data_IF_404569117037
#
_entry.id   IF_404569117037
#
_cell.length_a   1.000
_cell.length_b   1.000
_cell.length_c   1.000
_cell.angle_alpha   90.00
_cell.angle_beta   90.00
_cell.angle_gamma   90.00
#
_symmetry.space_group_name_H-M   'P 1'
#
loop_
_entity.id
_entity.type
_entity.pdbx_description
1 polymer ?
#
# COMPACT_ATOMS: atom_id res chain seq x y z
N UNK A 1 -48.47 17.99 -27.58
CA UNK A 1 -47.30 19.00 -27.87
C UNK A 1 -46.35 18.89 -27.79
N UNK A 2 -45.16 18.15 -27.78
CA UNK A 2 -44.32 18.26 -28.93
C UNK A 2 -43.14 19.26 -28.36
N UNK A 3 -41.70 18.82 -28.20
CA UNK A 3 -40.71 19.95 -28.64
C UNK A 3 -40.54 20.07 -26.98
N UNK A 4 -38.63 19.66 -26.96
CA UNK A 4 -37.68 19.69 -27.59
C UNK A 4 -36.16 19.43 -26.65
N UNK A 5 -35.34 18.70 -27.44
CA UNK A 5 -33.74 18.67 -27.16
C UNK A 5 -33.04 18.92 -26.34
N UNK A 6 -32.15 17.69 -26.22
CA UNK A 6 -30.73 17.71 -26.78
C UNK A 6 -29.59 18.64 -26.07
N UNK A 7 -28.78 18.06 -25.46
CA UNK A 7 -27.24 18.70 -25.63
C UNK A 7 -26.30 17.52 -25.05
N UNK A 8 -25.69 17.58 -26.27
CA UNK A 8 -24.19 16.42 -27.01
C UNK A 8 -22.93 17.06 -25.79
N UNK A 9 -22.13 16.45 -26.00
CA UNK A 9 -20.67 16.61 -25.96
C UNK A 9 -20.28 17.53 -24.78
N UNK A 10 -18.88 17.02 -24.04
CA UNK A 10 -17.52 17.61 -24.20
C UNK A 10 -16.72 15.97 -23.86
N UNK A 11 -15.91 15.83 -24.89
CA UNK A 11 -14.93 15.01 -24.33
C UNK A 11 -13.80 16.05 -24.07
N UNK A 12 -12.29 15.25 -23.56
CA UNK A 12 -11.30 15.37 -23.18
C UNK A 12 -10.46 14.56 -22.48
N UNK A 13 -9.97 13.56 -23.46
CA UNK A 13 -9.07 12.36 -23.39
C UNK A 13 -8.05 13.26 -22.59
N UNK A 14 -7.06 12.77 -21.22
CA UNK A 14 -6.09 13.38 -20.55
C UNK A 14 -5.15 11.66 -20.22
N UNK A 15 -4.44 11.68 -21.82
CA UNK A 15 -3.61 10.47 -21.57
C UNK A 15 -2.09 10.99 -21.39
N UNK A 16 -2.14 11.34 -19.54
CA UNK A 16 -0.61 11.33 -19.63
C UNK A 16 0.13 10.26 -19.45
N UNK A 17 1.29 10.29 -20.56
CA UNK A 17 2.48 9.57 -20.72
C UNK A 17 3.06 9.47 -19.57
N UNK A 18 3.18 9.05 -18.52
CA UNK A 18 4.40 8.80 -17.53
C UNK A 18 5.63 7.96 -18.53
N UNK A 19 6.67 8.28 -18.69
CA UNK A 19 7.80 7.78 -19.36
C UNK A 19 8.77 8.12 -18.22
N UNK A 20 8.97 7.22 -17.51
CA UNK A 20 9.98 7.41 -16.39
C UNK A 20 11.28 6.85 -16.87
N UNK A 21 12.37 7.28 -16.58
CA UNK A 21 13.47 7.12 -17.46
C UNK A 21 14.26 6.03 -16.89
N UNK A 22 14.49 4.61 -17.77
CA UNK A 22 15.44 3.98 -17.97
C UNK A 22 17.25 4.57 -17.99
N UNK A 23 17.32 4.90 -16.75
CA UNK A 23 18.79 5.00 -16.63
C UNK A 23 20.12 3.97 -16.66
N UNK A 24 19.97 3.71 -18.43
CA UNK A 24 21.69 3.12 -18.24
C UNK A 24 22.70 3.53 -18.10
N UNK A 25 22.79 3.04 -16.77
CA UNK A 25 24.46 2.96 -16.19
C UNK A 25 24.90 2.08 -16.05
N UNK A 26 25.86 1.42 -17.44
CA UNK A 26 26.81 0.91 -17.93
C UNK A 26 27.97 1.20 -17.76
N UNK A 27 28.45 0.47 -16.60
CA UNK A 27 30.29 0.60 -16.50
C UNK A 27 30.66 -0.42 -17.76
N UNK A 28 31.87 -0.88 -17.86
CA UNK A 28 32.23 -1.51 -19.11
C UNK A 28 32.77 -2.15 -18.42
N UNK A 29 32.12 -3.43 -17.96
CA UNK A 29 32.53 -4.66 -17.08
C UNK A 29 33.04 -5.71 -18.50
N UNK A 30 33.81 -6.36 -18.34
CA UNK A 30 34.82 -7.00 -18.80
C UNK A 30 33.94 -8.28 -19.78
N UNK A 31 34.16 -8.29 -20.31
CA UNK A 31 33.63 -10.07 -21.50
C UNK A 31 34.05 -11.07 -20.99
N UNK A 32 33.14 -11.78 -19.86
CA UNK A 32 33.67 -12.80 -19.76
C UNK A 32 32.09 -13.71 -20.24
N UNK A 33 31.48 -13.65 -21.17
CA UNK A 33 30.84 -14.83 -21.81
C UNK A 33 30.47 -15.93 -21.13
N UNK A 34 29.76 -16.65 -19.78
CA UNK A 34 29.66 -17.01 -19.28
C UNK A 34 28.32 -17.59 -19.85
N UNK A 35 27.87 -17.91 -21.01
CA UNK A 35 26.74 -18.68 -21.00
C UNK A 35 26.12 -20.15 -20.44
N UNK A 36 26.06 -19.32 -19.48
CA UNK A 36 24.91 -20.10 -18.43
C UNK A 36 24.09 -20.28 -18.88
N UNK A 37 23.58 -21.11 -19.87
CA UNK A 37 22.29 -22.08 -19.59
C UNK A 37 22.39 -22.52 -18.06
N UNK A 38 22.10 -21.82 -17.25
CA UNK A 38 21.21 -22.39 -16.03
C UNK A 38 20.09 -23.10 -16.25
N UNK A 39 20.10 -24.19 -17.51
CA UNK A 39 19.10 -25.24 -17.97
C UNK A 39 19.17 -25.52 -16.21
N UNK A 40 17.71 -25.06 -15.68
CA UNK A 40 17.04 -26.06 -14.37
C UNK A 40 17.11 -27.53 -14.21
N UNK A 41 17.97 -27.86 -13.81
CA UNK A 41 18.41 -29.27 -13.42
C UNK A 41 17.69 -30.42 -14.21
N UNK A 42 17.57 -31.02 -14.86
CA UNK A 42 16.36 -32.07 -15.83
C UNK A 42 16.35 -32.90 -14.22
N UNK A 43 16.97 -32.75 -13.57
CA UNK A 43 16.57 -33.81 -11.64
C UNK A 43 15.29 -32.58 -10.92
N UNK A 44 15.14 -31.42 -11.22
CA UNK A 44 14.48 -30.49 -10.77
C UNK A 44 12.74 -31.59 -11.11
N UNK A 45 12.48 -32.34 -9.74
CA UNK A 45 11.48 -33.23 -9.54
C UNK A 45 10.28 -31.83 -9.91
N UNK A 46 8.65 -32.70 -9.72
CA UNK A 46 7.63 -31.62 -10.33
C UNK A 46 7.72 -30.42 -9.19
N UNK A 47 7.82 -29.34 -9.88
CA UNK A 47 7.61 -28.01 -8.88
C UNK A 47 6.14 -28.43 -7.83
N UNK A 48 6.88 -28.11 -6.59
CA UNK A 48 5.62 -28.07 -5.82
C UNK A 48 5.29 -27.19 -5.41
N UNK A 49 3.60 -26.59 -5.37
CA UNK A 49 3.24 -25.39 -5.27
C UNK A 49 3.36 -24.90 -3.76
N UNK A 50 4.10 -23.77 -3.42
CA UNK A 50 4.24 -23.06 -2.02
C UNK A 50 3.44 -22.01 -2.26
N UNK A 51 3.32 -21.47 -0.89
CA UNK A 51 2.17 -19.98 -1.35
C UNK A 51 3.09 -18.61 -0.37
N UNK A 52 4.69 -19.02 -0.51
CA UNK A 52 5.94 -18.22 -0.35
C UNK A 52 6.02 -17.92 -1.59
N UNK A 53 6.68 -16.47 -1.97
CA UNK A 53 6.60 -15.33 -3.16
C UNK A 53 7.65 -16.55 -3.54
N UNK A 54 7.69 -16.44 -5.42
CA UNK A 54 8.83 -17.17 -6.24
C UNK A 54 9.44 -16.28 -6.65
N UNK A 55 11.05 -17.29 -6.78
CA UNK A 55 12.25 -16.54 -7.39
C UNK A 55 12.23 -15.97 -8.48
N UNK A 56 11.04 -15.48 -8.62
CA UNK A 56 10.46 -14.35 -9.92
C UNK A 56 10.80 -12.92 -10.20
N UNK A 57 10.80 -12.16 -10.52
CA UNK A 57 10.18 -10.84 -11.13
C UNK A 57 10.23 -10.61 -12.75
N UNK A 58 9.34 -9.58 -12.86
CA UNK A 58 9.52 -8.48 -14.26
C UNK A 58 10.33 -7.78 -14.24
N UNK A 59 11.13 -7.78 -14.94
CA UNK A 59 11.89 -7.20 -14.92
C UNK A 59 11.88 -5.52 -16.13
N UNK A 60 10.94 -4.35 -15.89
CA UNK A 60 10.56 -3.31 -16.35
C UNK A 60 11.62 -3.13 -17.85
N UNK A 61 13.12 -3.04 -17.51
CA UNK A 61 14.12 -2.07 -18.17
C UNK A 61 14.44 -3.40 -19.04
N UNK A 62 13.68 -4.74 -19.36
CA UNK A 62 13.84 -5.54 -20.41
C UNK A 62 13.03 -5.44 -21.95
N UNK A 63 13.53 -4.01 -22.64
CA UNK A 63 13.00 -3.66 -23.64
C UNK A 63 13.19 -4.50 -24.79
N UNK A 64 12.13 -5.69 -24.71
CA UNK A 64 12.30 -6.56 -25.71
C UNK A 64 10.96 -6.64 -25.99
N UNK A 65 11.14 -6.06 -27.35
CA UNK A 65 9.32 -6.33 -28.07
C UNK A 65 8.85 -8.06 -28.76
N UNK A 66 8.23 -8.17 -27.17
CA UNK A 66 7.67 -9.73 -26.79
C UNK A 66 6.18 -10.36 -27.66
N UNK A 67 6.57 -11.48 -27.79
CA UNK A 67 5.36 -12.30 -28.17
C UNK A 67 4.24 -12.21 -27.00
N UNK A 68 3.60 -13.02 -27.23
CA UNK A 68 2.45 -13.02 -25.63
C UNK A 68 2.49 -13.69 -25.10
N UNK A 69 2.39 -13.40 -23.66
CA UNK A 69 2.19 -14.27 -22.50
C UNK A 69 2.77 -15.38 -22.79
N UNK A 70 4.05 -15.68 -21.91
CA UNK A 70 4.73 -17.09 -22.20
C UNK A 70 4.16 -17.78 -20.66
N UNK A 71 3.58 -17.72 -19.56
CA UNK A 71 3.32 -18.12 -18.97
C UNK A 71 3.20 -17.20 -17.49
N UNK A 72 3.30 -17.62 -16.10
CA UNK A 72 3.24 -17.03 -14.88
C UNK A 72 4.13 -17.76 -13.98
N UNK A 73 4.20 -16.50 -12.78
CA UNK A 73 5.07 -17.00 -11.79
C UNK A 73 3.78 -16.40 -10.55
N UNK A 74 3.79 -16.83 -9.52
CA UNK A 74 3.38 -16.64 -7.88
C UNK A 74 4.03 -15.64 -7.39
N UNK A 75 4.04 -14.02 -6.92
CA UNK A 75 4.31 -13.04 -6.24
C UNK A 75 4.53 -13.30 -4.59
N UNK A 76 3.86 -14.05 -4.18
CA UNK A 76 2.96 -13.91 -2.93
C UNK A 76 1.97 -13.34 -2.34
N UNK A 77 1.32 -12.80 -3.77
CA UNK A 77 -0.02 -12.46 -3.15
C UNK A 77 -1.23 -12.55 -4.93
N UNK A 78 -0.59 -12.40 -5.65
CA UNK A 78 -1.38 -12.76 -6.99
C UNK A 78 -0.39 -13.58 -7.89
N UNK A 79 -0.91 -14.08 -8.99
CA UNK A 79 -0.25 -14.73 -10.39
C UNK A 79 0.08 -13.91 -11.01
N UNK A 80 1.63 -13.36 -11.39
CA UNK A 80 1.81 -12.53 -12.60
C UNK A 80 2.11 -13.26 -13.71
N UNK A 81 1.32 -12.79 -14.92
CA UNK A 81 1.45 -13.26 -16.11
C UNK A 81 3.26 -12.57 -16.60
N UNK A 82 3.43 -13.31 -17.24
CA UNK A 82 4.88 -13.29 -17.95
C UNK A 82 5.44 -12.95 -18.81
N UNK A 83 5.89 -12.14 -19.47
CA UNK A 83 6.79 -12.03 -21.13
C UNK A 83 8.35 -12.35 -20.84
N UNK A 84 8.92 -12.39 -22.25
CA UNK A 84 10.44 -12.49 -22.08
C UNK A 84 11.22 -11.85 -21.07
N UNK A 85 10.53 -11.01 -20.51
CA UNK A 85 10.95 -10.01 -19.68
C UNK A 85 11.23 -10.42 -17.84
N UNK A 86 10.85 -11.70 -17.50
CA UNK A 86 10.24 -12.19 -16.48
C UNK A 86 12.15 -12.41 -16.21
N UNK A 87 12.72 -12.40 -14.94
CA UNK A 87 13.80 -12.52 -14.38
C UNK A 87 13.94 -13.64 -13.36
N UNK A 88 15.03 -14.20 -12.53
CA UNK A 88 14.80 -15.33 -11.85
C UNK A 88 14.91 -16.64 -12.06
N UNK A 89 15.29 -17.84 -10.64
CA UNK A 89 15.40 -19.15 -11.24
C UNK A 89 13.92 -20.00 -11.60
N UNK A 90 12.49 -19.12 -11.16
CA UNK A 90 11.59 -19.73 -11.33
C UNK A 90 10.16 -18.60 -12.31
N UNK A 91 10.94 -18.38 -12.53
CA UNK A 91 10.25 -17.60 -14.52
C UNK A 91 9.89 -18.55 -15.09
N UNK A 92 8.40 -18.92 -15.38
CA UNK A 92 7.34 -19.92 -16.22
C UNK A 92 7.64 -20.66 -15.50
N UNK A 93 7.52 -20.69 -14.15
CA UNK A 93 6.83 -22.32 -14.19
C UNK A 93 5.73 -22.53 -14.30
N UNK A 94 4.74 -21.97 -14.19
CA UNK A 94 3.20 -21.73 -14.89
C UNK A 94 3.35 -21.80 -15.93
N UNK A 95 3.05 -22.63 -16.95
CA UNK A 95 2.75 -22.49 -18.50
C UNK A 95 1.58 -21.31 -18.62
N UNK A 96 0.57 -21.33 -17.90
CA UNK A 96 -0.15 -20.44 -18.33
C UNK A 96 -0.90 -19.97 -16.91
N UNK A 97 -1.77 -18.63 -16.82
CA UNK A 97 -2.25 -18.31 -15.14
C UNK A 97 -3.31 -18.97 -14.72
N UNK A 98 -4.05 -19.67 -15.44
CA UNK A 98 -5.16 -20.25 -14.81
C UNK A 98 -4.52 -21.48 -14.04
N UNK A 99 -3.30 -22.07 -14.74
CA UNK A 99 -2.39 -23.09 -13.92
C UNK A 99 -2.35 -22.41 -12.07
N UNK A 100 -1.26 -21.41 -12.91
CA UNK A 100 -0.43 -20.73 -11.26
C UNK A 100 -2.09 -20.30 -10.44
N UNK A 101 -3.30 -19.83 -10.81
CA UNK A 101 -4.44 -19.75 -10.45
C UNK A 101 -4.91 -20.82 -9.58
N UNK A 102 -4.78 -21.74 -10.20
CA UNK A 102 -5.65 -23.44 -9.53
C UNK A 102 -4.93 -23.32 -8.44
N UNK A 103 -3.36 -23.65 -8.59
CA UNK A 103 -2.02 -23.81 -7.61
C UNK A 103 -1.90 -23.33 -6.52
N UNK A 104 -2.64 -22.12 -6.49
CA UNK A 104 -3.02 -20.97 -5.38
C UNK A 104 -3.93 -20.60 -4.96
N UNK A 105 -5.15 -21.28 -5.20
CA UNK A 105 -6.34 -20.97 -4.75
C UNK A 105 -6.58 -21.38 -3.47
N UNK A 106 -5.98 -22.07 -2.39
CA UNK A 106 -5.52 -22.27 -1.24
C UNK A 106 -4.78 -21.39 -0.28
N UNK A 107 -3.95 -20.42 -1.22
CA UNK A 107 -2.75 -19.64 -0.55
C UNK A 107 -3.96 -18.81 -0.05
N UNK A 108 -3.19 -18.03 1.33
CA UNK A 108 -4.14 -16.81 2.22
C UNK A 108 -4.13 -15.35 1.67
N UNK A 109 -3.24 -15.32 0.70
CA UNK A 109 -3.30 -14.12 -0.50
C UNK A 109 -4.74 -14.19 -1.41
N UNK A 110 -5.04 -15.84 -1.97
CA UNK A 110 -5.91 -15.43 -2.60
C UNK A 110 -7.53 -15.55 -1.61
N UNK A 111 -7.04 -16.59 -0.91
CA UNK A 111 -8.60 -16.88 0.23
C UNK A 111 -9.02 -15.24 0.63
N UNK A 112 -8.20 -14.65 1.27
CA UNK A 112 -8.55 -13.49 1.53
C UNK A 112 -8.73 -12.05 0.30
N UNK A 113 -8.14 -12.27 -0.85
CA UNK A 113 -8.82 -11.51 -1.56
C UNK A 113 -10.35 -11.69 -2.15
N UNK A 114 -10.41 -13.29 -2.70
CA UNK A 114 -11.71 -13.81 -3.07
C UNK A 114 -12.83 -13.92 -2.07
N UNK A 115 -12.69 -13.29 -0.87
CA UNK A 115 -13.84 -13.69 0.05
C UNK A 115 -13.88 -12.31 0.67
N UNK A 116 -13.26 -11.48 -0.25
CA UNK A 116 -13.49 -9.49 -0.14
C UNK A 116 -12.65 -8.98 1.19
N UNK A 117 -11.66 -9.18 1.70
CA UNK A 117 -10.45 -8.72 2.73
C UNK A 117 -9.74 -8.12 1.46
N UNK A 118 -8.90 -7.60 2.11
CA UNK A 118 -7.42 -6.53 1.72
C UNK A 118 -6.51 -7.45 1.85
N UNK A 119 -5.54 -7.82 1.06
CA UNK A 119 -4.25 -8.73 1.32
C UNK A 119 -2.97 -7.62 1.00
N UNK A 120 -2.56 -7.58 2.40
CA UNK A 120 -1.18 -6.89 2.30
C UNK A 120 0.11 -7.60 2.52
N UNK A 121 0.72 -7.61 1.32
CA UNK A 121 1.82 -8.51 1.33
C UNK A 121 3.46 -7.98 1.78
N UNK A 122 3.25 -6.96 2.83
CA UNK A 122 4.43 -6.11 3.14
C UNK A 122 4.23 -6.37 4.63
N UNK A 123 5.79 -6.81 4.73
CA UNK A 123 6.28 -7.25 6.35
C UNK A 123 6.16 -6.03 7.47
N UNK A 124 4.87 -5.60 7.72
CA UNK A 124 4.81 -4.36 8.51
C UNK A 124 3.87 -4.64 9.77
N UNK A 125 3.50 -6.26 9.34
CA UNK A 125 2.09 -6.33 10.60
C UNK A 125 2.34 -8.04 10.72
N UNK A 126 2.03 -8.12 12.04
CA UNK A 126 2.19 -9.00 12.90
C UNK A 126 1.07 -9.66 12.44
N UNK A 127 0.78 -10.85 11.58
CA UNK A 127 -0.52 -11.39 11.22
C UNK A 127 -2.16 -10.50 10.76
N UNK A 128 -3.45 -11.20 10.13
CA UNK A 128 -4.27 -11.02 10.18
C UNK A 128 -4.80 -10.63 11.06
N UNK A 129 -5.65 -9.58 10.20
CA UNK A 129 -6.39 -8.36 11.25
C UNK A 129 -7.75 -9.04 11.51
N UNK A 130 -7.86 -8.58 13.37
CA UNK A 130 -8.92 -8.95 13.86
C UNK A 130 -10.08 -8.15 14.20
N UNK A 131 -11.13 -8.18 12.91
CA UNK A 131 -12.37 -7.17 13.38
C UNK A 131 -12.13 -6.32 12.60
N UNK A 132 -11.08 -6.20 11.53
CA UNK A 132 -10.66 -4.64 11.07
C UNK A 132 -9.69 -4.05 11.84
N UNK A 133 -9.20 -4.87 12.88
CA UNK A 133 -8.29 -3.94 13.48
C UNK A 133 -6.59 -4.55 13.57
N UNK A 134 -5.49 -4.19 12.82
CA UNK A 134 -3.97 -4.91 12.83
C UNK A 134 -3.94 -4.99 14.09
N UNK A 135 -3.43 -6.56 14.14
CA UNK A 135 -2.64 -7.12 15.38
C UNK A 135 -2.06 -6.14 16.15
N UNK A 136 -2.32 -5.25 17.92
CA UNK A 136 -1.69 -5.30 19.05
C UNK A 136 -0.26 -5.28 19.32
N UNK A 137 0.32 -6.49 19.21
CA UNK A 137 1.25 -6.72 18.97
C UNK A 137 2.89 -6.85 17.98
N UNK A 138 4.03 -5.99 18.44
CA UNK A 138 4.91 -5.80 17.51
C UNK A 138 5.61 -7.30 17.17
N UNK A 139 5.83 -7.44 16.61
CA UNK A 139 7.08 -8.79 15.52
C UNK A 139 8.46 -8.20 14.95
N UNK A 140 8.65 -9.57 16.29
CA UNK A 140 10.19 -9.23 15.41
C UNK A 140 10.58 -9.59 13.70
N UNK A 141 9.74 -10.65 13.18
CA UNK A 141 9.62 -10.42 11.72
C UNK A 141 8.21 -10.23 11.44
N UNK A 142 7.77 -9.70 10.50
CA UNK A 142 6.90 -8.58 9.60
C UNK A 142 6.13 -9.64 9.07
N UNK A 143 5.23 -10.29 9.10
CA UNK A 143 4.42 -11.30 8.27
C UNK A 143 3.30 -10.79 6.87
N UNK A 144 3.04 -11.62 6.05
CA UNK A 144 1.50 -10.79 4.95
C UNK A 144 0.40 -10.37 6.07
N UNK A 145 -0.44 -10.10 6.00
CA UNK A 145 -1.81 -10.01 6.88
C UNK A 145 -2.74 -9.90 5.82
N UNK A 146 -4.29 -9.92 6.44
CA UNK A 146 -5.32 -10.09 5.43
C UNK A 146 -6.24 -9.15 6.30
N UNK A 147 -7.06 -7.94 5.98
CA UNK A 147 -7.61 -7.47 6.05
C UNK A 147 -8.96 -7.81 6.23
N UNK A 148 -9.62 -8.23 6.91
CA UNK A 148 -11.47 -9.00 6.66
C UNK A 148 -12.22 -7.55 6.71
N UNK A 149 -11.56 -6.85 6.83
CA UNK A 149 -12.49 -5.36 7.35
C UNK A 149 -13.28 -5.73 8.75
N UNK A 150 -14.79 -4.93 9.23
CA UNK A 150 -15.17 -4.73 10.52
C UNK A 150 -15.88 -6.22 10.36
N UNK A 151 -16.29 -7.02 11.68
CA UNK A 151 -17.10 -7.81 11.78
C UNK A 151 -16.54 -9.14 11.28
N UNK A 152 -15.72 -9.55 10.51
CA UNK A 152 -14.95 -10.33 10.19
C UNK A 152 -13.46 -10.80 10.37
N UNK A 153 -12.90 -12.34 10.50
CA UNK A 153 -11.57 -12.31 10.71
C UNK A 153 -11.04 -13.36 9.36
N UNK A 154 -9.79 -13.30 9.65
CA UNK A 154 -9.30 -14.46 8.53
C UNK A 154 -8.98 -15.74 9.40
N UNK A 155 -9.76 -17.13 8.50
CA UNK A 155 -9.77 -18.33 8.95
C UNK A 155 -9.06 -18.89 7.93
N UNK A 156 -7.87 -19.76 8.22
CA UNK A 156 -6.97 -20.35 7.96
C UNK A 156 -8.04 -21.60 6.72
N UNK A 157 -7.75 -21.79 5.21
CA UNK A 157 -7.86 -22.44 4.31
C UNK A 157 -9.51 -22.20 3.98
N UNK A 158 -10.25 -20.97 5.06
CA UNK A 158 -11.57 -20.38 4.39
C UNK A 158 -11.38 -18.95 3.70
N UNK A 159 -10.57 -17.91 4.17
CA UNK A 159 -10.37 -16.88 4.18
C UNK A 159 -11.15 -16.03 5.36
N UNK A 160 -12.00 -14.89 4.57
CA UNK A 160 -12.69 -14.08 5.35
C UNK A 160 -14.33 -14.25 6.20
N UNK A 161 -14.17 -14.15 7.27
CA UNK A 161 -15.56 -14.85 7.56
C UNK A 161 -16.26 -14.00 8.47
N UNK A 162 -17.10 -14.24 9.13
CA UNK A 162 -17.93 -13.45 10.51
C UNK A 162 -17.40 -13.92 11.44
N UNK A 163 -16.88 -12.87 12.44
CA UNK A 163 -15.89 -13.24 13.51
C UNK A 163 -17.32 -13.11 14.12
N UNK A 164 -17.63 -14.27 15.25
CA UNK A 164 -18.41 -14.25 16.14
C UNK A 164 -17.95 -13.30 17.88
N UNK A 165 -16.70 -12.65 17.83
CA UNK A 165 -16.20 -11.55 18.66
C UNK A 165 -16.31 -10.41 18.21
N UNK A 166 -16.32 -10.04 16.92
CA UNK A 166 -16.48 -8.64 15.93
C UNK A 166 -17.95 -8.19 16.47
N UNK A 167 -19.36 -8.78 16.53
CA UNK A 167 -20.52 -8.19 17.21
C UNK A 167 -20.26 -7.39 17.68
N UNK A 168 -19.40 -6.89 19.01
CA UNK A 168 -18.88 -5.99 20.13
C UNK A 168 -18.61 -4.78 19.48
N UNK A 169 -17.89 -4.96 18.07
CA UNK A 169 -17.61 -3.37 17.66
C UNK A 169 -18.57 -2.60 17.04
N UNK A 170 -19.39 -2.96 16.44
CA UNK A 170 -20.82 -2.55 15.68
C UNK A 170 -21.26 -1.71 16.88
N UNK A 171 -21.40 -1.76 17.89
CA UNK A 171 -21.83 -0.98 18.94
C UNK A 171 -21.34 -0.33 20.04
N UNK A 172 -19.55 0.15 19.26
CA UNK A 172 -19.34 1.50 20.66
C UNK A 172 -19.74 2.45 19.83
N UNK A 173 -20.37 3.32 20.92
CA UNK A 173 -20.05 4.87 20.51
C UNK A 173 -18.88 5.58 19.88
N UNK A 174 -18.84 6.63 19.01
CA UNK A 174 -17.46 7.18 18.81
C UNK A 174 -16.46 7.38 19.55
N UNK A 175 -16.16 7.79 20.53
CA UNK A 175 -15.66 8.21 21.50
C UNK A 175 -14.90 6.69 21.75
N UNK A 176 -15.84 5.33 22.60
CA UNK A 176 -15.25 3.96 22.73
C UNK A 176 -14.53 3.26 21.32
N UNK A 177 -14.96 3.72 19.94
CA UNK A 177 -13.84 3.73 19.00
C UNK A 177 -13.44 4.12 18.99
N UNK A 178 -13.02 5.21 18.96
CA UNK A 178 -11.70 6.25 18.72
C UNK A 178 -10.58 5.89 20.02
N UNK A 179 -11.13 5.18 21.06
CA UNK A 179 -10.05 4.62 22.19
C UNK A 179 -9.58 3.47 21.72
N UNK A 180 -10.81 2.33 21.40
CA UNK A 180 -10.26 1.18 21.04
C UNK A 180 -9.59 0.61 20.20
N UNK A 181 -9.61 1.97 19.07
CA UNK A 181 -8.40 2.20 17.87
C UNK A 181 -6.96 2.94 17.94
N UNK A 182 -6.95 2.97 19.62
CA UNK A 182 -5.62 3.25 19.56
C UNK A 182 -5.50 5.03 19.94
N UNK A 183 -6.56 5.89 19.20
CA UNK A 183 -7.25 7.09 19.46
C UNK A 183 -7.07 7.79 20.56
N UNK A 184 -7.36 9.51 20.63
CA UNK A 184 -7.71 10.02 22.46
C UNK A 184 -8.71 10.38 21.64
N UNK A 185 -10.10 10.58 22.50
CA UNK A 185 -11.18 11.47 21.91
C UNK A 185 -11.08 12.30 22.86
N UNK A 186 -11.67 13.75 22.25
CA UNK A 186 -11.41 15.19 22.32
C UNK A 186 -12.78 15.75 22.28
N UNK A 187 -13.02 16.74 23.15
CA UNK A 187 -14.28 17.08 23.41
C UNK A 187 -14.01 18.64 23.08
N UNK A 188 -12.75 18.90 23.23
CA UNK A 188 -12.27 20.57 22.41
C UNK A 188 -11.73 20.97 21.47
N UNK A 189 -12.19 19.96 19.91
CA UNK A 189 -11.12 19.59 18.97
C UNK A 189 -12.71 20.11 18.37
N UNK A 190 -12.36 20.53 16.82
CA UNK A 190 -13.26 20.76 15.80
C UNK A 190 -13.09 19.17 14.80
N UNK A 191 -13.82 18.40 15.08
CA UNK A 191 -13.31 17.08 14.73
C UNK A 191 -12.93 16.03 14.79
N UNK A 192 -12.64 14.99 13.70
CA UNK A 192 -11.35 14.04 13.70
C UNK A 192 -9.94 14.53 13.21
N UNK A 193 -9.22 14.13 14.07
CA UNK A 193 -7.53 14.56 13.29
C UNK A 193 -7.50 13.75 12.18
N UNK A 194 -6.90 14.56 11.05
CA UNK A 194 -6.11 13.46 9.80
C UNK A 194 -4.90 13.81 10.22
N UNK A 195 -4.01 12.78 9.84
CA UNK A 195 -2.71 12.45 10.07
C UNK A 195 -2.11 13.53 11.63
N UNK A 196 -2.69 12.94 12.07
CA UNK A 196 -2.43 13.78 13.65
C UNK A 196 -3.07 15.27 13.72
N UNK A 197 -3.44 15.97 12.77
CA UNK A 197 -3.65 17.28 12.36
C UNK A 197 -5.20 17.64 13.08
N UNK A 198 -5.89 19.07 13.76
CA UNK A 198 -6.58 18.64 14.34
C UNK A 198 -7.29 20.18 13.50
N UNK A 199 -8.51 20.10 12.90
CA UNK A 199 -8.91 21.43 12.54
C UNK A 199 -8.46 22.88 13.64
N UNK A 200 -8.27 23.56 12.64
CA UNK A 200 -8.17 25.30 13.21
C UNK A 200 -9.26 25.93 13.36
N UNK A 201 -10.36 25.62 12.74
CA UNK A 201 -11.80 26.45 12.71
C UNK A 201 -12.40 26.16 14.27
N UNK A 202 -12.81 27.51 14.19
CA UNK A 202 -13.57 27.98 15.72
C UNK A 202 -14.75 26.90 16.01
N UNK A 203 -14.96 26.02 16.40
CA UNK A 203 -16.00 24.78 16.28
C UNK A 203 -15.12 24.02 17.49
N UNK A 204 -16.39 23.45 18.18
CA UNK A 204 -16.34 22.64 19.30
C UNK A 204 -17.44 21.30 18.54
N UNK A 205 -16.80 20.79 18.17
CA UNK A 205 -17.25 18.97 17.32
C UNK A 205 -16.61 17.95 17.98
N UNK A 206 -16.54 17.03 18.88
CA UNK A 206 -16.31 16.33 19.63
C UNK A 206 -15.18 15.51 18.37
N UNK A 207 -14.27 14.58 18.82
CA UNK A 207 -13.58 13.63 17.46
C UNK A 207 -12.23 12.72 17.78
N UNK A 208 -12.14 12.20 16.90
CA UNK A 208 -10.84 11.31 17.48
C UNK A 208 -9.89 11.96 16.89
N UNK A 209 -8.65 11.79 18.13
CA UNK A 209 -7.28 12.19 17.73
C UNK A 209 -6.42 10.91 17.42
N UNK A 210 -6.06 10.48 16.09
CA UNK A 210 -5.98 9.16 15.67
C UNK A 210 -4.35 9.71 15.46
N UNK A 211 -2.98 8.70 15.30
CA UNK A 211 -1.69 9.14 15.35
C UNK A 211 -1.54 9.71 14.18
N UNK A 212 0.19 9.99 14.22
CA UNK A 212 0.51 10.94 13.18
C UNK A 212 0.39 10.33 11.92
N UNK A 213 -0.07 9.21 11.33
CA UNK A 213 -0.01 8.75 10.24
C UNK A 213 -1.39 8.05 9.88
N UNK A 214 -2.29 8.44 10.67
CA UNK A 214 -3.48 7.69 10.72
C UNK A 214 -4.75 8.80 10.40
N UNK A 215 -5.62 8.14 10.12
CA UNK A 215 -7.21 9.42 9.87
C UNK A 215 -7.92 8.07 10.56
N UNK A 216 -9.01 8.92 11.10
CA UNK A 216 -10.14 7.77 11.99
C UNK A 216 -11.49 8.08 10.35
N UNK A 217 -11.66 6.87 10.18
CA UNK A 217 -12.88 6.43 9.79
C UNK A 217 -13.83 5.38 10.61
N UNK A 218 -15.24 5.97 10.09
CA UNK A 218 -16.30 5.64 11.04
C UNK A 218 -16.39 4.17 11.00
N UNK A 219 -15.81 3.68 10.37
CA UNK A 219 -16.09 2.43 10.41
C UNK A 219 -14.78 1.24 11.00
N UNK A 220 -13.67 2.00 10.79
CA UNK A 220 -12.45 0.90 11.23
C UNK A 220 -11.62 1.80 12.27
N UNK A 221 -11.71 2.88 12.36
CA UNK A 221 -11.51 3.92 13.67
C UNK A 221 -10.27 4.32 12.86
N UNK A 222 -9.20 4.52 14.11
CA UNK A 222 -7.96 5.04 13.62
C UNK A 222 -7.50 3.90 12.37
N UNK A 223 -7.19 4.33 11.43
CA UNK A 223 -6.31 3.68 10.52
C UNK A 223 -5.38 4.55 9.87
N UNK A 224 -3.95 3.51 9.15
CA UNK A 224 -2.74 3.77 8.69
C UNK A 224 -4.03 4.49 7.45
N UNK A 225 -3.40 5.95 6.71
CA UNK A 225 -3.76 6.43 5.60
C UNK A 225 -2.38 6.41 4.55
N UNK A 226 -2.51 5.97 3.88
CA UNK A 226 -1.60 6.46 2.17
C UNK A 226 -1.51 7.99 2.00
N UNK A 227 -2.49 8.70 2.83
CA UNK A 227 -2.61 10.04 2.56
C UNK A 227 -1.48 10.59 3.75
N UNK A 228 -1.55 9.90 4.41
CA UNK A 228 -0.35 10.44 5.84
C UNK A 228 0.90 9.88 5.27
N UNK A 229 1.76 10.09 4.38
CA UNK A 229 2.80 9.93 3.47
C UNK A 229 4.18 10.62 4.95
N UNK A 230 4.84 9.84 5.53
CA UNK A 230 5.70 10.53 5.69
C UNK A 230 6.99 10.60 4.81
N UNK A 231 7.75 12.00 4.82
CA UNK A 231 8.71 12.48 3.75
C UNK A 231 9.77 12.52 4.28
N UNK A 232 10.69 11.99 3.53
CA UNK A 232 12.28 11.67 4.19
C UNK A 232 13.05 13.14 3.88
N UNK A 233 13.89 13.37 4.74
CA UNK A 233 15.07 14.26 4.46
C UNK A 233 15.36 14.33 2.89
N UNK A 234 15.06 16.26 2.93
CA UNK A 234 15.34 16.22 1.16
C UNK A 234 14.51 16.05 0.22
N UNK A 235 13.21 15.35 0.41
CA UNK A 235 11.86 15.57 -0.13
C UNK A 235 11.10 16.68 -0.43
N UNK A 236 10.39 17.05 -1.22
CA UNK A 236 9.99 18.32 -1.70
C UNK A 236 8.68 17.99 -0.98
N UNK A 237 8.23 19.33 -0.08
CA UNK A 237 6.84 19.48 0.91
C UNK A 237 5.59 19.43 -0.06
N UNK A 238 4.59 18.91 1.22
CA UNK A 238 3.24 19.00 0.17
C UNK A 238 1.94 19.37 1.50
N UNK A 239 0.91 19.86 0.97
CA UNK A 239 0.14 20.48 2.49
C UNK A 239 -0.64 19.35 3.45
N UNK A 240 -0.16 18.40 2.78
CA UNK A 240 -0.60 16.67 3.04
C UNK A 240 0.19 15.91 3.98
N UNK A 241 1.90 16.34 3.52
CA UNK A 241 2.53 14.67 3.63
C UNK A 241 3.28 15.97 5.31
N UNK A 242 3.82 14.37 5.95
CA UNK A 242 4.76 14.74 7.03
C UNK A 242 6.41 14.58 7.46
N UNK A 243 6.97 15.56 7.70
CA UNK A 243 8.36 15.10 7.41
C UNK A 243 8.79 14.14 8.96
N UNK A 244 9.53 12.99 8.15
CA UNK A 244 10.80 11.62 9.11
C UNK A 244 11.32 12.74 9.96
N UNK A 245 11.00 12.89 11.61
CA UNK A 245 12.16 13.33 12.79
C UNK A 245 12.42 14.90 12.08
N UNK A 246 12.35 16.10 11.08
CA UNK A 246 12.53 17.13 10.88
C UNK A 246 11.55 17.95 11.04
N UNK A 247 11.71 19.48 11.09
CA UNK A 247 10.95 20.35 10.93
C UNK A 247 11.34 20.86 9.70
N UNK A 248 10.20 21.62 8.85
CA UNK A 248 10.47 21.61 7.24
C UNK A 248 11.17 23.14 7.32
N UNK A 249 12.01 23.32 6.40
CA UNK A 249 12.78 24.26 6.27
C UNK A 249 14.20 24.31 6.42
N UNK A 250 14.98 23.51 5.60
CA UNK A 250 16.42 23.91 5.05
C UNK A 250 16.58 24.55 3.99
N UNK A 251 15.89 25.78 3.80
CA UNK A 251 16.33 27.26 2.72
C UNK A 251 16.37 26.06 1.07
N UNK A 252 15.11 26.65 0.77
CA UNK A 252 14.43 26.78 -0.56
C UNK A 252 13.74 27.70 -0.98
N UNK A 253 12.92 28.24 -0.40
CA UNK A 253 12.24 29.43 -0.85
C UNK A 253 12.48 30.72 0.56
N UNK A 254 12.15 32.15 -0.49
CA UNK A 254 12.41 33.07 0.20
C UNK A 254 10.74 33.58 0.63
N UNK A 255 10.61 33.27 1.92
CA UNK A 255 9.23 34.44 2.03
C UNK A 255 9.70 34.71 3.81
N UNK A 256 9.75 36.35 4.10
CA UNK A 256 10.27 36.45 5.59
C UNK A 256 8.51 36.93 6.42
N UNK A 257 7.93 36.24 5.88
CA UNK A 257 6.13 36.26 6.04
C UNK A 257 5.68 34.72 6.37
N UNK A 258 6.52 33.66 6.23
CA UNK A 258 6.54 32.14 6.42
C UNK A 258 6.01 31.93 7.38
N UNK A 259 5.14 31.91 8.42
CA UNK A 259 5.14 30.72 10.00
C UNK A 259 5.43 29.56 9.46
N UNK A 260 6.10 28.83 9.62
CA UNK A 260 6.35 27.38 9.97
C UNK A 260 6.42 26.96 11.38
N UNK A 261 4.89 26.00 11.61
CA UNK A 261 4.87 25.57 12.61
C UNK A 261 4.88 24.23 12.49
N UNK A 262 6.57 23.63 13.00
CA UNK A 262 6.51 22.16 13.14
C UNK A 262 5.85 21.02 13.59
N UNK A 263 5.62 20.28 12.60
CA UNK A 263 6.26 19.56 11.52
C UNK A 263 5.51 19.78 10.28
N UNK A 264 4.89 20.90 10.09
CA UNK A 264 3.71 20.84 8.82
C UNK A 264 4.73 21.80 8.17
N UNK A 265 4.65 21.63 6.83
CA UNK A 265 5.05 23.15 5.67
C UNK A 265 3.71 23.61 5.16
N UNK A 266 3.60 24.98 5.55
CA UNK A 266 2.67 26.13 4.55
C UNK A 266 3.37 25.94 3.17
N UNK A 267 4.25 25.81 3.33
CA UNK A 267 5.19 26.38 2.12
C UNK A 267 5.45 25.23 0.87
N UNK A 268 4.68 25.08 -0.17
CA UNK A 268 4.72 23.88 -1.33
C UNK A 268 6.19 23.98 -1.84
N UNK A 269 6.70 25.03 -1.56
CA UNK A 269 8.43 25.24 -2.28
C UNK A 269 9.46 24.52 -0.83
N UNK A 270 9.03 24.22 -0.15
CA UNK A 270 9.77 23.76 1.14
C UNK A 270 10.69 22.50 1.18
N UNK A 271 11.61 21.64 1.22
CA UNK A 271 12.10 20.21 1.84
C UNK A 271 12.20 19.77 3.39
N UNK A 272 11.70 18.27 3.26
CA UNK A 272 12.03 18.38 4.78
C UNK A 272 13.93 17.99 5.09
N UNK A 273 14.19 18.93 6.18
CA UNK A 273 15.45 19.33 6.87
C UNK A 273 15.33 18.96 8.47
N UNK A 274 16.98 18.80 8.93
CA UNK A 274 17.24 18.39 10.11
C UNK A 274 16.66 19.23 11.37
N UNK A 275 16.22 18.99 12.01
CA UNK A 275 15.61 19.84 13.35
C UNK A 275 16.93 20.74 13.66
N UNK A 276 16.38 22.34 13.61
CA UNK A 276 17.38 23.11 14.05
C UNK A 276 17.81 22.95 15.23
N UNK A 277 19.44 23.22 15.87
CA UNK A 277 19.84 23.19 16.91
C UNK A 277 19.25 24.36 17.67
#
# INVERSE_FOLDING_TARGET
MTLSRTLLLWSSLSTALLFSACATSHAPGSDGSVSGDVGRPADAGPYVPSCAPMDARVDPCAVAVCAPVTGAFWDGAACVPVHCNCAGAECGVYTTLDACEADHAACDATLCTTTGGAWFARAEWCGHFQCGFPPSVLCDESVPACDCGLGRVFQDGAGCVDGALCELTEMLEPEAFCTATGGTWRLDVCGHATCGRLSDADCILPGCVCGDLEVFDPQRGCVRSPTCELRQLGEPCTDTGLCADSVCCVNGGISADATCVAPLCDDPHGVCGPPRP
#
